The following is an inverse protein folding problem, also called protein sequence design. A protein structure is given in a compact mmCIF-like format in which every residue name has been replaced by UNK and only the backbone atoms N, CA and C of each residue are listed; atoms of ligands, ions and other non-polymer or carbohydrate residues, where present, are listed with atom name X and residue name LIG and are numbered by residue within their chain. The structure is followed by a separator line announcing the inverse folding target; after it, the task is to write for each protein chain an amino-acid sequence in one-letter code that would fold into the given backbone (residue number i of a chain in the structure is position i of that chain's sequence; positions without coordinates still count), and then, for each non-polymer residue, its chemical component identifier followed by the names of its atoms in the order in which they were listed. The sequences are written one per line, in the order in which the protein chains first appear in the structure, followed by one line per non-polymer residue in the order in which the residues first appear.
data_IF_065232257046
#
_entry.id   IF_065232257046
#
_cell.length_a   1.000
_cell.length_b   1.000
_cell.length_c   1.000
_cell.angle_alpha   90.00
_cell.angle_beta   90.00
_cell.angle_gamma   90.00
#
_symmetry.space_group_name_H-M   'P 1'
#
loop_
_entity.id
_entity.type
_entity.pdbx_description
1 polymer ?
#
# COMPACT_ATOMS: atom_id res chain seq x y z
N UNK A 1 24.93 -45.36 18.40
CA UNK A 1 24.60 -44.40 18.56
C UNK A 1 25.05 -42.54 17.44
N UNK A 2 23.66 -42.93 16.74
CA UNK A 2 24.13 -41.39 15.70
C UNK A 2 22.95 -40.57 16.09
N UNK A 3 23.17 -39.18 16.57
CA UNK A 3 22.56 -38.30 16.63
C UNK A 3 21.17 -37.85 16.00
N UNK A 4 20.26 -38.49 16.55
CA UNK A 4 19.10 -37.71 16.36
C UNK A 4 18.83 -35.94 16.69
N UNK A 5 19.44 -35.61 15.19
CA UNK A 5 19.01 -33.90 15.18
C UNK A 5 18.18 -33.70 14.94
N UNK A 6 17.33 -33.50 15.84
CA UNK A 6 15.89 -33.10 16.18
C UNK A 6 15.90 -31.68 15.82
N UNK A 7 15.42 -31.62 14.62
CA UNK A 7 15.26 -30.37 13.88
C UNK A 7 14.49 -29.05 14.99
N UNK A 8 15.27 -28.53 15.73
CA UNK A 8 14.41 -27.79 17.17
C UNK A 8 13.99 -26.75 16.60
N UNK A 9 12.56 -26.69 16.43
CA UNK A 9 12.20 -25.27 15.90
C UNK A 9 11.54 -25.40 14.75
N UNK A 10 11.15 -26.20 13.80
CA UNK A 10 10.14 -26.75 12.62
C UNK A 10 9.02 -27.19 13.23
N UNK A 11 7.91 -26.37 13.28
CA UNK A 11 6.92 -26.90 13.32
C UNK A 11 5.81 -27.47 12.03
N UNK A 12 5.78 -28.67 11.47
CA UNK A 12 5.32 -29.22 10.42
C UNK A 12 3.65 -28.81 10.33
N UNK A 13 3.08 -28.47 11.17
CA UNK A 13 1.73 -28.08 11.35
C UNK A 13 1.79 -26.41 10.99
N UNK A 14 2.58 -25.76 11.62
CA UNK A 14 2.83 -24.26 11.13
C UNK A 14 3.04 -24.15 9.88
N UNK A 15 4.08 -24.83 9.25
CA UNK A 15 4.14 -24.89 8.09
C UNK A 15 3.48 -25.22 6.74
N UNK A 16 2.58 -26.10 7.51
CA UNK A 16 1.71 -26.73 6.54
C UNK A 16 0.32 -25.85 6.86
N UNK A 17 -0.44 -25.02 7.88
CA UNK A 17 -0.99 -23.97 7.87
C UNK A 17 -0.51 -22.45 6.96
N UNK A 18 0.82 -22.24 6.77
CA UNK A 18 0.82 -21.11 6.10
C UNK A 18 0.86 -21.33 4.37
N UNK A 19 1.45 -22.77 4.33
CA UNK A 19 1.23 -23.10 2.77
C UNK A 19 -0.35 -22.95 2.07
N UNK A 20 -1.45 -23.81 2.95
CA UNK A 20 -2.73 -23.96 3.16
C UNK A 20 -3.54 -22.06 2.71
N UNK A 21 -2.74 -21.48 3.63
CA UNK A 21 -3.23 -19.84 3.52
C UNK A 21 -2.71 -19.04 2.18
N UNK A 22 -1.74 -19.71 1.51
CA UNK A 22 -1.28 -19.54 0.54
C UNK A 22 -2.44 -19.88 -0.69
N UNK A 23 -2.41 -21.04 -0.41
CA UNK A 23 -3.45 -21.81 -1.49
C UNK A 23 -4.90 -20.96 -1.63
N UNK A 24 -5.45 -20.83 -0.20
CA UNK A 24 -6.79 -20.23 0.22
C UNK A 24 -6.15 -18.36 -0.63
N UNK A 25 -5.40 -18.21 -0.79
CA UNK A 25 -5.56 -16.63 -1.36
C UNK A 25 -5.21 -16.83 -2.58
N UNK A 26 -4.70 -17.57 -3.52
CA UNK A 26 -4.61 -17.81 -4.17
C UNK A 26 -6.41 -17.80 -5.09
N UNK A 27 -6.91 -18.91 -4.70
CA UNK A 27 -8.13 -19.64 -4.57
C UNK A 27 -9.20 -18.50 -4.42
N UNK A 28 -8.73 -17.86 -3.33
CA UNK A 28 -9.51 -16.35 -3.17
C UNK A 28 -10.03 -15.34 -4.62
N UNK A 29 -8.51 -14.96 -5.08
CA UNK A 29 -8.06 -14.09 -5.83
C UNK A 29 -8.94 -14.57 -7.01
N UNK A 30 -8.85 -15.90 -7.55
CA UNK A 30 -9.35 -16.59 -8.52
C UNK A 30 -10.84 -16.38 -8.17
N UNK A 31 -11.40 -16.19 -7.15
CA UNK A 31 -12.70 -16.68 -7.05
C UNK A 31 -13.58 -14.98 -7.48
N UNK A 32 -13.05 -14.34 -6.76
CA UNK A 32 -13.45 -12.89 -7.30
C UNK A 32 -13.49 -12.03 -8.39
N UNK A 33 -12.23 -12.48 -9.21
CA UNK A 33 -11.83 -12.14 -10.52
C UNK A 33 -13.03 -12.77 -11.56
N UNK A 34 -13.60 -14.50 -11.10
CA UNK A 34 -15.00 -15.19 -11.36
C UNK A 34 -15.94 -14.25 -11.28
N UNK A 35 -16.24 -14.22 -10.01
CA UNK A 35 -17.12 -13.72 -9.39
C UNK A 35 -18.05 -12.03 -10.22
N UNK A 36 -16.31 -11.27 -10.12
CA UNK A 36 -16.64 -9.98 -10.99
C UNK A 36 -16.89 -9.82 -12.72
N UNK A 37 -16.25 -11.33 -13.24
CA UNK A 37 -16.51 -11.07 -14.54
C UNK A 37 -17.67 -11.93 -15.32
N UNK A 38 -18.43 -12.69 -14.10
CA UNK A 38 -20.11 -13.00 -14.45
C UNK A 38 -21.22 -11.67 -14.42
N UNK A 39 -22.07 -11.89 -15.66
CA UNK A 39 -23.37 -10.96 -15.64
C UNK A 39 -24.00 -10.79 -14.27
N UNK A 40 -24.30 -9.60 -13.79
CA UNK A 40 -24.73 -9.09 -12.77
C UNK A 40 -23.69 -9.67 -11.48
N UNK A 41 -22.38 -10.05 -11.61
CA UNK A 41 -21.15 -9.88 -10.80
C UNK A 41 -20.88 -8.85 -9.71
N UNK A 42 -21.35 -7.40 -9.99
CA UNK A 42 -21.28 -6.01 -9.64
C UNK A 42 -22.89 -6.22 -9.60
N UNK A 43 -23.56 -6.33 -8.42
CA UNK A 43 -24.60 -5.91 -8.31
C UNK A 43 -25.25 -4.40 -7.86
N UNK A 44 -24.02 -3.62 -7.44
CA UNK A 44 -24.18 -2.50 -8.02
C UNK A 44 -23.15 -1.53 -7.57
N UNK A 45 -23.37 -0.46 -7.20
CA UNK A 45 -21.40 0.52 -7.12
C UNK A 45 -20.78 0.33 -5.69
N UNK A 46 -22.40 -0.26 -4.75
CA UNK A 46 -21.48 -0.67 -3.63
C UNK A 46 -20.83 -1.35 -3.51
N UNK A 47 -20.94 -2.85 -4.26
CA UNK A 47 -20.25 -4.36 -4.48
C UNK A 47 -18.53 -3.28 -5.21
N UNK A 48 -19.09 -2.52 -5.99
CA UNK A 48 -17.54 -1.91 -6.45
C UNK A 48 -16.63 -0.97 -5.36
N UNK A 49 -16.85 -0.62 -4.61
CA UNK A 49 -16.36 0.07 -3.58
C UNK A 49 -15.82 -0.83 -2.69
N UNK A 50 -16.53 -1.97 -2.44
CA UNK A 50 -16.04 -3.07 -1.45
C UNK A 50 -15.23 -4.01 -1.74
N UNK A 51 -14.98 -3.93 -2.97
CA UNK A 51 -13.79 -4.82 -3.86
C UNK A 51 -12.76 -3.64 -3.74
N UNK A 52 -12.95 -2.67 -4.33
CA UNK A 52 -11.83 -1.32 -4.19
C UNK A 52 -11.03 -1.19 -3.07
N UNK A 53 -11.68 -1.30 -1.83
CA UNK A 53 -11.37 -1.51 -0.53
C UNK A 53 -10.58 -2.92 -0.46
N UNK A 54 -11.10 -3.76 -1.02
CA UNK A 54 -10.39 -5.38 -0.38
C UNK A 54 -8.96 -5.56 -1.16
N UNK A 55 -9.35 -4.36 -2.55
CA UNK A 55 -7.79 -4.72 -3.07
C UNK A 55 -6.50 -3.67 -2.50
N UNK A 56 -7.17 -2.77 -2.09
CA UNK A 56 -6.42 -1.50 -1.51
C UNK A 56 -5.63 -2.05 -0.53
N UNK A 57 -6.17 -3.02 0.72
CA UNK A 57 -5.94 -3.79 1.50
C UNK A 57 -4.80 -4.39 1.32
N UNK A 58 -5.36 -5.09 0.52
CA UNK A 58 -4.22 -6.58 -0.13
C UNK A 58 -3.25 -5.96 -0.58
N UNK A 59 -3.50 -5.05 -1.61
CA UNK A 59 -2.31 -4.33 -1.92
C UNK A 59 -0.81 -3.73 -1.01
N UNK A 60 -1.96 -2.88 -0.03
CA UNK A 60 -0.92 -2.40 1.28
C UNK A 60 -0.53 -3.63 1.95
N UNK A 61 -0.72 -4.56 1.94
CA UNK A 61 -0.36 -5.93 3.13
C UNK A 61 0.67 -6.83 2.25
N UNK A 62 0.75 -6.93 0.75
CA UNK A 62 1.73 -7.54 0.23
C UNK A 62 3.11 -7.10 0.30
N UNK A 63 3.37 -5.69 0.72
CA UNK A 63 4.82 -5.18 0.95
C UNK A 63 5.13 -5.91 1.97
N UNK A 64 4.36 -6.00 3.24
CA UNK A 64 4.52 -6.51 4.18
C UNK A 64 5.15 -8.35 4.39
N UNK A 65 4.21 -8.85 2.99
CA UNK A 65 4.31 -10.07 3.43
C UNK A 65 5.63 -10.44 2.63
N UNK A 66 6.15 -9.57 1.41
CA UNK A 66 7.17 -10.08 0.47
C UNK A 66 8.14 -10.10 1.24
N UNK A 67 8.35 -8.64 2.58
CA UNK A 67 9.56 -8.22 3.50
C UNK A 67 9.81 -9.51 4.25
N UNK A 68 8.93 -9.68 4.86
CA UNK A 68 9.02 -11.16 5.53
C UNK A 68 9.58 -12.66 5.05
N UNK A 69 9.01 -12.76 3.88
CA UNK A 69 9.41 -13.53 3.10
C UNK A 69 10.87 -13.59 2.54
N UNK A 70 11.57 -11.94 1.85
CA UNK A 70 12.92 -11.90 2.06
C UNK A 70 13.73 -12.39 2.99
N UNK A 71 13.13 -11.76 4.58
CA UNK A 71 14.21 -11.69 5.95
C UNK A 71 14.30 -13.20 6.26
N UNK A 72 13.04 -14.10 6.16
CA UNK A 72 13.19 -15.70 6.55
C UNK A 72 14.30 -15.96 5.78
N UNK A 73 14.12 -15.96 4.15
CA UNK A 73 15.38 -17.07 3.37
C UNK A 73 16.67 -16.05 3.75
N UNK A 74 16.53 -14.76 4.02
CA UNK A 74 18.13 -14.41 3.88
C UNK A 74 18.90 -15.15 5.77
N UNK A 75 17.49 -15.40 6.68
CA UNK A 75 18.20 -16.06 8.54
C UNK A 75 18.29 -17.58 7.89
N UNK A 76 17.36 -18.19 6.75
CA UNK A 76 17.56 -19.59 6.87
C UNK A 76 19.25 -19.51 5.56
N UNK A 77 19.47 -18.64 4.97
CA UNK A 77 21.21 -18.58 4.14
C UNK A 77 21.94 -18.64 5.32
N UNK A 78 22.12 -17.63 6.72
CA UNK A 78 23.25 -17.14 7.03
C UNK A 78 23.10 -18.26 8.11
N UNK A 79 22.01 -19.62 8.48
CA UNK A 79 22.07 -20.43 9.28
C UNK A 79 22.49 -21.61 8.77
N UNK A 80 22.74 -21.54 7.63
CA UNK A 80 23.27 -22.46 6.33
C UNK A 80 22.27 -23.57 5.97
N UNK A 81 20.98 -23.53 6.19
CA UNK A 81 20.02 -24.11 6.23
C UNK A 81 19.51 -24.69 4.64
N UNK A 82 20.05 -23.47 3.51
CA UNK A 82 19.88 -23.28 2.57
C UNK A 82 20.73 -24.19 1.78
N UNK A 83 20.41 -25.33 0.76
CA UNK A 83 21.39 -26.22 0.33
C UNK A 83 21.07 -25.98 -1.46
N UNK A 84 21.94 -26.52 -1.99
CA UNK A 84 22.45 -26.20 -3.23
C UNK A 84 21.83 -26.88 -4.22
N UNK A 85 20.62 -27.08 -4.98
CA UNK A 85 20.44 -27.93 -5.60
C UNK A 85 20.35 -27.91 -7.21
N UNK A 86 20.81 -26.52 -7.60
CA UNK A 86 20.90 -26.83 -9.26
C UNK A 86 22.28 -25.36 -9.54
N UNK A 87 23.39 -25.51 -8.69
CA UNK A 87 24.75 -25.16 -9.72
C UNK A 87 24.70 -24.21 -10.08
N UNK A 88 24.05 -23.05 -9.51
CA UNK A 88 24.16 -21.72 -9.68
C UNK A 88 24.65 -21.41 -8.20
N UNK A 89 25.13 -19.98 -7.49
CA UNK A 89 25.37 -19.92 -6.69
C UNK A 89 24.68 -19.16 -5.66
N UNK A 90 24.35 -19.03 -4.61
CA UNK A 90 23.46 -19.25 -3.66
C UNK A 90 23.09 -17.83 -3.23
N UNK A 91 24.02 -16.87 -3.38
CA UNK A 91 24.41 -15.91 -2.83
C UNK A 91 23.85 -15.33 -4.33
N UNK A 92 23.90 -15.49 -5.98
CA UNK A 92 23.60 -14.92 -6.50
C UNK A 92 21.56 -14.58 -7.05
N UNK A 93 21.64 -16.03 -6.52
CA UNK A 93 20.03 -16.30 -6.43
C UNK A 93 19.26 -15.46 -5.32
N UNK A 94 20.10 -15.42 -4.32
CA UNK A 94 19.08 -14.95 -2.81
C UNK A 94 19.31 -12.75 -3.51
N UNK A 95 20.25 -12.74 -4.39
CA UNK A 95 20.56 -11.62 -4.67
C UNK A 95 19.54 -10.74 -6.00
N UNK A 96 19.41 -12.26 -6.67
CA UNK A 96 18.39 -12.15 -7.86
C UNK A 96 16.46 -11.63 -7.08
N UNK A 97 16.59 -12.80 -6.03
CA UNK A 97 15.49 -13.06 -5.57
C UNK A 97 15.14 -11.43 -4.74
N UNK A 98 16.48 -11.01 -3.61
CA UNK A 98 16.20 -9.57 -3.27
C UNK A 98 15.55 -8.17 -4.23
N UNK A 99 16.01 -8.16 -5.23
CA UNK A 99 16.27 -7.75 -6.21
C UNK A 99 14.35 -7.38 -6.65
N UNK A 100 14.27 -8.64 -6.92
CA UNK A 100 12.77 -9.26 -7.70
C UNK A 100 11.89 -8.72 -6.38
N UNK A 101 11.85 -8.95 -5.71
CA UNK A 101 11.14 -8.68 -4.36
C UNK A 101 10.98 -7.04 -3.96
N UNK A 102 11.65 -6.49 -4.02
CA UNK A 102 12.15 -5.45 -4.05
C UNK A 102 11.57 -4.32 -5.12
N UNK A 103 11.45 -4.50 -6.31
CA UNK A 103 10.27 -4.60 -7.51
C UNK A 103 9.40 -4.90 -6.94
N UNK A 104 8.71 -6.21 -6.87
CA UNK A 104 7.66 -6.27 -6.68
C UNK A 104 6.52 -5.35 -5.43
N UNK A 105 7.12 -4.96 -4.41
CA UNK A 105 6.95 -4.21 -3.32
C UNK A 105 6.47 -2.74 -3.93
N UNK A 106 8.11 -2.12 -5.05
CA UNK A 106 7.40 -0.72 -5.46
C UNK A 106 6.57 -0.96 -6.48
N UNK A 107 5.63 -2.14 -7.13
CA UNK A 107 4.93 -1.98 -8.10
C UNK A 107 3.48 -2.09 -7.33
N UNK A 108 3.78 -2.73 -6.20
CA UNK A 108 2.41 -3.00 -4.99
C UNK A 108 2.22 -1.82 -4.46
N UNK A 109 3.52 -0.69 -4.06
CA UNK A 109 2.99 0.51 -3.84
C UNK A 109 2.24 1.35 -4.96
N UNK A 110 2.68 1.78 -5.94
CA UNK A 110 1.99 2.25 -6.90
C UNK A 110 0.61 1.56 -7.08
N UNK A 111 0.01 0.63 -7.46
CA UNK A 111 -0.97 0.15 -7.44
C UNK A 111 -1.46 0.53 -6.56
N UNK A 112 -1.50 0.22 -5.18
CA UNK A 112 -1.69 0.57 -3.86
C UNK A 112 -2.46 2.06 -3.81
N UNK A 113 -1.46 3.84 -4.66
CA UNK A 113 -1.92 4.37 -4.54
C UNK A 113 -2.69 4.96 -5.84
N UNK A 114 -2.20 3.85 -6.66
CA UNK A 114 -3.62 4.04 -8.09
C UNK A 114 -5.49 3.84 -7.48
N UNK A 115 -5.37 2.83 -6.66
CA UNK A 115 -6.49 2.34 -6.61
C UNK A 115 -7.25 3.31 -5.43
N UNK A 116 -6.43 3.99 -4.23
CA UNK A 116 -6.96 5.36 -3.15
C UNK A 116 -6.99 6.53 -4.09
N UNK A 117 -6.64 6.67 -5.29
CA UNK A 117 -6.59 7.70 -6.49
C UNK A 117 -8.25 7.16 -6.95
N UNK A 118 -8.33 6.32 -7.23
CA UNK A 118 -9.48 5.73 -8.22
C UNK A 118 -10.56 5.60 -7.00
N UNK A 119 -10.35 5.27 -5.62
CA UNK A 119 -11.29 5.68 -4.75
C UNK A 119 -11.58 7.02 -4.46
N UNK A 120 -10.88 8.13 -4.52
CA UNK A 120 -11.09 9.39 -4.41
C UNK A 120 -11.96 10.21 -5.30
N UNK A 121 -11.72 9.60 -6.44
CA UNK A 121 -11.96 10.18 -7.99
C UNK A 121 -13.73 9.41 -7.94
N UNK A 122 -13.86 8.81 -7.38
CA UNK A 122 -15.21 8.08 -7.39
C UNK A 122 -16.42 8.45 -6.67
N UNK A 123 -15.40 8.72 -5.11
CA UNK A 123 -16.29 9.29 -4.46
C UNK A 123 -16.62 10.83 -4.72
N UNK A 124 -15.65 11.71 -5.28
CA UNK A 124 -16.02 13.00 -5.73
C UNK A 124 -17.11 12.99 -6.51
N UNK A 125 -17.67 12.22 -7.29
CA UNK A 125 -18.91 12.12 -8.28
C UNK A 125 -20.16 11.86 -7.47
N UNK A 126 -20.12 11.39 -5.92
CA UNK A 126 -21.02 10.90 -5.16
C UNK A 126 -21.24 12.05 -4.29
N UNK A 127 -20.38 12.91 -4.17
CA UNK A 127 -20.32 13.72 -3.17
C UNK A 127 -21.12 15.39 -3.75
N UNK A 128 -20.22 15.40 -5.17
CA UNK A 128 -21.34 16.60 -6.43
C UNK A 128 -22.61 16.36 -6.48
N UNK A 129 -23.10 15.28 -6.16
CA UNK A 129 -25.23 14.97 -6.63
C UNK A 129 -25.47 15.30 -5.60
N UNK A 130 -25.51 15.76 -4.55
CA UNK A 130 -26.12 16.25 -3.49
C UNK A 130 -26.66 17.76 -4.29
N UNK A 131 -28.40 18.26 -4.53
CA UNK A 131 -28.24 19.51 -4.44
C UNK A 131 -27.69 20.22 -3.12
N UNK A 132 -26.69 21.39 -3.27
CA UNK A 132 -26.84 22.25 -2.14
C UNK A 132 -28.38 23.05 -1.82
N UNK A 133 -28.43 22.42 -0.96
CA UNK A 133 -29.74 23.09 -0.38
C UNK A 133 -29.51 24.71 -0.23
N UNK A 134 -29.83 25.71 -1.75
CA UNK A 134 -30.09 27.04 -1.31
C UNK A 134 -30.08 26.65 0.32
N UNK A 135 -29.59 27.42 1.44
CA UNK A 135 -29.66 27.67 2.56
C UNK A 135 -30.42 28.98 2.44
N UNK A 136 -31.55 29.37 2.06
CA UNK A 136 -32.54 30.64 2.56
C UNK A 136 -32.77 30.77 4.17
N UNK A 137 -32.06 31.81 4.79
CA UNK A 137 -31.75 31.69 5.92
C UNK A 137 -33.45 31.89 6.41
N UNK A 138 -33.76 31.53 7.74
CA UNK A 138 -35.30 31.76 8.49
C UNK A 138 -35.21 33.29 8.55
N UNK A 139 -36.18 33.74 8.00
CA UNK A 139 -36.96 34.79 8.52
C UNK A 139 -37.08 34.98 9.80
N UNK A 140 -36.32 35.49 10.66
CA UNK A 140 -36.83 36.36 11.84
C UNK A 140 -36.94 37.45 11.63
N UNK A 141 -38.44 37.80 11.18
CA UNK A 141 -39.12 39.47 11.50
C UNK A 141 -39.74 39.53 12.72
N UNK A 142 -38.93 40.43 14.37
CA UNK A 142 -39.89 40.30 15.31
C UNK A 142 -38.46 41.82 15.67
N UNK A 143 -39.32 42.80 15.39
CA UNK A 143 -38.49 44.09 15.96
C UNK A 143 -38.07 44.10 17.48
N UNK A 144 -37.06 44.92 17.43
CA UNK A 144 -36.66 46.15 18.36
C UNK A 144 -35.40 46.43 18.60
N UNK A 145 -34.52 47.95 18.41
CA UNK A 145 -33.64 48.86 19.24
C UNK A 145 -32.95 48.17 20.33
N UNK A 146 -31.55 48.62 20.01
CA UNK A 146 -30.81 50.22 19.38
C UNK A 146 -29.56 49.36 19.61
N UNK A 147 -29.10 50.20 18.17
CA UNK A 147 -27.11 50.54 18.30
C UNK A 147 -27.15 51.49 19.78
N UNK A 148 -25.87 51.49 20.32
CA UNK A 148 -24.35 52.34 19.70
C UNK A 148 -22.98 51.76 19.29
N UNK A 149 -22.52 51.79 18.42
CA UNK A 149 -21.27 52.35 18.21
C UNK A 149 -20.56 52.35 18.70
N UNK A 150 -19.48 51.25 18.00
CA UNK A 150 -17.23 51.82 17.90
C UNK A 150 -16.52 50.91 17.73
N UNK A 151 -15.24 51.32 17.12
CA UNK A 151 -14.84 51.47 16.11
C UNK A 151 -14.29 50.52 14.92
N UNK A 152 -14.56 50.47 13.66
CA UNK A 152 -13.24 49.96 12.52
C UNK A 152 -12.07 50.10 13.56
N UNK A 153 -11.45 48.99 13.23
CA UNK A 153 -10.06 48.47 12.89
C UNK A 153 -9.57 47.90 11.48
N UNK A 154 -9.22 49.28 10.56
CA UNK A 154 -8.79 48.75 9.16
C UNK A 154 -7.20 48.56 9.40
N UNK A 155 -7.24 46.76 8.75
CA UNK A 155 -5.43 46.74 7.86
C UNK A 155 -5.59 45.91 7.12
N UNK A 156 -5.13 46.50 5.93
CA UNK A 156 -5.04 45.84 4.71
C UNK A 156 -3.78 45.33 4.18
N UNK A 157 -3.95 44.61 2.91
CA UNK A 157 -3.10 43.08 2.63
C UNK A 157 -2.35 43.05 2.24
N UNK A 158 -1.29 42.12 2.36
CA UNK A 158 0.05 41.52 1.85
C UNK A 158 0.10 40.16 1.32
N UNK A 159 -0.09 40.19 0.19
CA UNK A 159 0.31 38.68 -0.74
C UNK A 159 2.24 39.15 -0.53
N UNK A 160 2.55 37.60 -0.30
CA UNK A 160 4.05 37.27 -1.10
C UNK A 160 4.25 35.88 -1.09
N UNK A 161 4.01 35.08 -2.48
CA UNK A 161 4.71 34.14 -1.97
C UNK A 161 6.51 34.07 -1.81
N UNK A 162 6.82 33.17 -1.49
CA UNK A 162 8.15 32.74 -2.13
C UNK A 162 8.12 31.02 -2.52
N UNK A 163 8.37 31.22 -3.70
CA UNK A 163 9.15 29.88 -4.32
C UNK A 163 10.68 29.29 -3.57
N UNK A 164 10.85 28.37 -4.21
CA UNK A 164 12.23 27.22 -4.01
C UNK A 164 12.52 26.70 -3.25
N UNK A 165 12.58 25.11 -2.85
CA UNK A 165 13.79 24.32 -2.20
C UNK A 165 13.11 23.14 -2.05
N UNK A 166 13.54 22.60 -3.52
CA UNK A 166 13.81 20.97 -3.63
C UNK A 166 15.44 20.86 -2.94
N UNK A 167 15.23 19.78 -1.88
CA UNK A 167 16.25 19.58 -1.78
C UNK A 167 16.92 17.95 -2.28
N UNK A 168 17.32 17.64 -3.60
CA UNK A 168 18.19 16.70 -4.14
C UNK A 168 18.76 15.93 -3.34
N UNK A 169 18.30 14.92 -2.57
CA UNK A 169 19.00 14.05 -1.75
C UNK A 169 20.27 13.53 -3.04
N UNK A 170 21.31 13.47 -3.51
CA UNK A 170 22.42 12.46 -3.81
C UNK A 170 21.91 11.48 -3.58
N UNK A 171 21.95 10.63 -4.61
CA UNK A 171 22.67 9.67 -4.92
C UNK A 171 24.02 8.97 -5.03
N UNK A 172 23.91 8.19 -4.45
CA UNK A 172 25.43 7.52 -4.51
C UNK A 172 25.30 6.49 -5.09
N UNK A 173 26.32 7.32 -6.22
CA UNK A 173 26.92 6.63 -7.36
C UNK A 173 28.54 6.75 -6.25
N UNK A 174 29.57 5.94 -6.38
CA UNK A 174 30.14 4.82 -7.21
C UNK A 174 31.56 4.01 -6.42
N UNK A 175 31.81 3.25 -7.02
CA UNK A 175 32.77 2.96 -7.71
C UNK A 175 33.43 1.79 -7.87
N UNK A 176 33.04 0.98 -8.83
CA UNK A 176 34.11 -0.34 -9.26
C UNK A 176 35.80 0.24 -9.56
N UNK A 177 36.31 -1.07 -9.55
CA UNK A 177 38.04 -1.17 -9.83
C UNK A 177 39.08 -0.92 -9.34
N UNK A 178 39.58 -2.18 -8.74
CA UNK A 178 40.89 -2.67 -8.91
C UNK A 178 41.15 -4.37 -9.23
N UNK A 179 41.67 -4.08 -10.09
CA UNK A 179 42.69 -5.48 -10.83
C UNK A 179 43.70 -4.95 -10.69
N UNK A 180 44.77 -5.40 -10.61
CA UNK A 180 46.20 -5.69 -10.28
C UNK A 180 47.31 -6.34 -9.24
N UNK A 181 47.82 -7.45 -9.83
CA UNK A 181 49.01 -8.10 -8.83
C UNK A 181 48.57 -8.88 -8.47
#
# INVERSE_FOLDING_TARGET
MTDDHTQVGRNPQTDHETEQSALELESAVRSLNRAIGQTGGLAGPATVYAVLDAVHAAASSLDTLLLRLERFLARQHADGLLTHDHGAPLDEALDAFGRAVLHARHLGAGCGEAIDQARRAINHVHSNGLPFETGAPPSYDAAAEAVPTAPRRRAEPRARQPENGRPRTRWFGSSRKGAGA
#
